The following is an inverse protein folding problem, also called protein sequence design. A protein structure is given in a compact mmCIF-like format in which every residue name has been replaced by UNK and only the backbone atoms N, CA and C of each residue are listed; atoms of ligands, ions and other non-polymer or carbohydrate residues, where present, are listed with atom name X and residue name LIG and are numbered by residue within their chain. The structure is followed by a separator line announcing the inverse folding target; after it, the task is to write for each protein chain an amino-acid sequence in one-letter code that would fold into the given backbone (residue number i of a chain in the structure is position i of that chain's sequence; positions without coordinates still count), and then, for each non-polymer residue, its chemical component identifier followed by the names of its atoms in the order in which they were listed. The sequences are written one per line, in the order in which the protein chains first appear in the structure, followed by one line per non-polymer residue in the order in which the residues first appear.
data_IF_282839564824
#
_entry.id   IF_282839564824
#
_cell.length_a   1.000
_cell.length_b   1.000
_cell.length_c   1.000
_cell.angle_alpha   90.00
_cell.angle_beta   90.00
_cell.angle_gamma   90.00
#
_symmetry.space_group_name_H-M   'P 1'
#
loop_
_entity.id
_entity.type
_entity.pdbx_description
1 polymer ?
#
# COMPACT_ATOMS: atom_id res chain seq x y z
N UNK A 1 10.82 -39.93 -6.46
CA UNK A 1 11.06 -38.74 -6.30
C UNK A 1 11.09 -38.38 -7.55
N UNK A 2 10.94 -38.80 -8.68
CA UNK A 2 10.69 -38.11 -10.31
C UNK A 2 9.57 -37.78 -10.63
N UNK A 3 8.74 -38.74 -9.79
CA UNK A 3 6.43 -38.65 -9.96
C UNK A 3 6.37 -37.52 -9.23
N UNK A 4 7.04 -36.42 -8.68
CA UNK A 4 6.45 -36.00 -7.97
C UNK A 4 6.18 -34.46 -8.99
N UNK A 5 7.66 -34.32 -9.97
CA UNK A 5 7.58 -33.13 -10.66
C UNK A 5 7.13 -33.08 -12.21
N UNK A 6 6.64 -34.13 -12.44
CA UNK A 6 5.64 -34.49 -13.00
C UNK A 6 4.07 -34.24 -12.87
N UNK A 7 3.99 -33.46 -11.91
CA UNK A 7 2.42 -32.81 -11.54
C UNK A 7 2.29 -31.53 -11.69
N UNK A 8 2.01 -31.45 -12.97
CA UNK A 8 1.98 -29.79 -13.30
C UNK A 8 0.02 -29.63 -13.04
N UNK A 9 0.34 -28.70 -11.75
CA UNK A 9 -1.02 -28.58 -11.61
C UNK A 9 -1.73 -27.74 -12.38
N UNK A 10 -2.69 -28.21 -13.14
CA UNK A 10 -2.95 -27.41 -14.09
C UNK A 10 -3.30 -25.87 -13.90
N UNK A 11 -3.12 -25.16 -14.90
CA UNK A 11 -3.65 -23.69 -14.19
C UNK A 11 -5.38 -23.49 -14.05
N UNK A 12 -5.96 -24.29 -14.54
CA UNK A 12 -7.54 -24.72 -13.65
C UNK A 12 -6.99 -25.16 -12.05
N UNK A 13 -6.41 -25.78 -11.76
CA UNK A 13 -6.54 -25.99 -10.26
C UNK A 13 -5.59 -24.95 -9.63
N UNK A 14 -4.58 -24.12 -10.44
CA UNK A 14 -4.21 -23.63 -9.58
C UNK A 14 -5.18 -22.27 -9.48
N UNK A 15 -6.06 -21.99 -10.63
CA UNK A 15 -6.77 -20.91 -10.53
C UNK A 15 -8.37 -21.75 -9.18
N UNK A 16 -8.09 -23.10 -9.19
CA UNK A 16 -8.91 -23.17 -8.07
C UNK A 16 -8.20 -23.05 -6.43
N UNK A 17 -7.30 -23.21 -6.58
CA UNK A 17 -6.81 -22.45 -5.83
C UNK A 17 -6.34 -20.78 -5.26
N UNK A 18 -6.33 -19.99 -6.39
CA UNK A 18 -6.48 -18.56 -6.90
C UNK A 18 -7.33 -18.09 -6.60
N UNK A 19 -8.63 -18.90 -6.99
CA UNK A 19 -9.64 -18.49 -6.16
C UNK A 19 -9.38 -18.65 -4.64
N UNK A 20 -9.14 -17.89 -4.32
CA UNK A 20 -8.94 -16.91 -3.25
C UNK A 20 -10.36 -16.92 -2.69
N UNK A 21 -11.23 -17.97 -2.09
CA UNK A 21 -12.55 -17.71 -1.83
C UNK A 21 -12.63 -16.29 -0.90
N UNK A 22 -13.25 -14.94 -2.40
CA UNK A 22 -13.05 -13.74 -1.80
C UNK A 22 -14.40 -14.00 -0.57
N UNK A 23 -13.88 -13.16 0.60
CA UNK A 23 -14.86 -13.61 1.82
C UNK A 23 -16.60 -13.27 0.96
N UNK A 24 -16.75 -14.82 1.34
CA UNK A 24 -17.96 -15.22 0.61
C UNK A 24 -19.16 -14.45 1.88
N UNK A 25 -20.88 -13.36 1.66
CA UNK A 25 -21.02 -13.05 2.59
C UNK A 25 -21.29 -14.25 4.22
N UNK A 26 -21.09 -13.35 5.49
CA UNK A 26 -21.43 -14.00 6.36
C UNK A 26 -22.98 -14.61 6.12
N UNK A 27 -23.10 -16.05 6.30
CA UNK A 27 -24.57 -16.53 6.27
C UNK A 27 -24.97 -16.43 7.82
N UNK A 28 -23.83 -16.03 9.10
CA UNK A 28 -24.21 -15.40 9.80
C UNK A 28 -25.77 -14.69 10.35
N UNK A 29 -26.73 -15.41 10.71
CA UNK A 29 -27.89 -14.40 11.26
C UNK A 29 -27.40 -13.71 12.37
N UNK A 30 -26.76 -14.14 13.23
CA UNK A 30 -26.15 -13.02 14.60
C UNK A 30 -24.44 -12.68 13.93
N UNK A 31 -24.59 -11.86 15.15
CA UNK A 31 -23.93 -10.69 14.96
C UNK A 31 -22.07 -11.42 15.23
N UNK A 32 -21.35 -11.24 14.39
CA UNK A 32 -20.11 -12.02 14.41
C UNK A 32 -18.82 -10.97 14.67
N UNK A 33 -17.66 -11.21 15.69
CA UNK A 33 -16.61 -9.96 15.85
C UNK A 33 -15.23 -11.01 16.38
N UNK A 34 -14.77 -10.83 15.13
CA UNK A 34 -12.63 -11.28 15.61
C UNK A 34 -12.68 -10.16 15.85
N UNK A 35 -12.11 -10.53 16.99
CA UNK A 35 -10.61 -9.43 17.79
C UNK A 35 -9.05 -9.75 17.36
N UNK A 36 -8.04 -9.01 16.85
CA UNK A 36 -7.35 -10.13 16.71
C UNK A 36 -5.42 -8.97 16.96
N UNK A 37 -4.99 -9.03 17.60
CA UNK A 37 -3.99 -8.39 17.90
C UNK A 37 -2.48 -8.81 16.96
N UNK A 38 -2.30 -8.03 15.80
CA UNK A 38 -1.92 -8.34 14.41
C UNK A 38 -0.10 -8.12 14.60
N UNK A 39 0.36 -7.90 15.59
CA UNK A 39 1.50 -7.69 15.57
C UNK A 39 2.34 -7.34 14.78
N UNK A 40 1.69 -5.49 14.16
CA UNK A 40 2.06 -4.63 12.66
C UNK A 40 1.24 -4.88 11.59
N UNK A 41 -0.10 -4.55 11.22
CA UNK A 41 -0.98 -4.89 10.10
C UNK A 41 -0.07 -5.16 8.72
N UNK A 42 1.24 -3.80 8.30
CA UNK A 42 1.99 -4.19 7.59
C UNK A 42 2.17 -5.52 6.92
N UNK A 43 3.07 -6.14 7.79
CA UNK A 43 3.80 -7.77 7.91
C UNK A 43 2.52 -8.77 8.34
N UNK A 44 1.55 -8.66 8.64
CA UNK A 44 0.62 -9.70 8.68
C UNK A 44 -0.62 -9.48 8.15
N UNK A 45 -0.78 -9.11 6.84
CA UNK A 45 -2.18 -8.74 6.31
C UNK A 45 -2.15 -10.06 5.51
N UNK A 46 -1.74 -10.80 5.01
CA UNK A 46 -2.12 -12.16 4.70
C UNK A 46 -2.81 -12.94 5.57
N UNK A 47 -2.24 -12.83 7.18
CA UNK A 47 -2.92 -13.43 7.89
C UNK A 47 -4.35 -13.06 8.25
N UNK A 48 -4.16 -11.47 8.08
CA UNK A 48 -6.30 -10.96 7.96
C UNK A 48 -6.88 -10.79 7.07
N UNK A 49 -6.41 -11.45 5.58
CA UNK A 49 -6.94 -11.55 4.56
C UNK A 49 -7.34 -12.82 4.74
N UNK A 50 -6.69 -14.13 5.41
CA UNK A 50 -7.43 -15.49 5.62
C UNK A 50 -8.69 -15.89 6.50
N UNK A 51 -7.97 -15.09 7.70
CA UNK A 51 -9.02 -14.95 8.66
C UNK A 51 -10.51 -14.33 7.94
N UNK A 52 -10.30 -13.28 7.56
CA UNK A 52 -11.56 -12.07 6.78
C UNK A 52 -12.15 -13.42 5.84
N UNK A 53 -11.64 -13.84 4.66
CA UNK A 53 -12.04 -14.92 3.75
C UNK A 53 -12.45 -16.42 4.91
N UNK A 54 -11.94 -16.87 5.64
CA UNK A 54 -12.31 -18.13 5.82
C UNK A 54 -13.75 -17.79 7.26
N UNK A 55 -13.55 -16.75 8.01
CA UNK A 55 -14.88 -16.24 8.79
C UNK A 55 -15.67 -15.76 8.27
N UNK A 56 -15.55 -14.62 7.34
CA UNK A 56 -16.48 -13.71 6.82
C UNK A 56 -16.60 -12.65 8.29
N UNK A 57 -16.32 -12.60 9.47
CA UNK A 57 -16.81 -11.67 10.52
C UNK A 57 -17.57 -10.33 9.92
N UNK A 58 -18.57 -10.02 10.90
CA UNK A 58 -19.57 -8.88 10.84
C UNK A 58 -18.38 -7.53 11.23
N UNK A 59 -17.87 -7.96 12.12
CA UNK A 59 -16.79 -6.96 12.78
C UNK A 59 -15.41 -7.76 12.79
N UNK A 60 -14.17 -7.40 12.60
CA UNK A 60 -13.17 -7.56 12.75
C UNK A 60 -12.39 -6.37 13.12
N UNK A 61 -11.69 -6.12 15.10
CA UNK A 61 -11.42 -5.71 15.44
C UNK A 61 -9.72 -5.91 15.31
N UNK A 62 -8.55 -5.11 15.10
CA UNK A 62 -7.31 -5.09 15.46
C UNK A 62 -6.85 -4.26 16.16
N UNK A 63 -5.97 -4.41 17.00
CA UNK A 63 -4.97 -3.79 17.92
C UNK A 63 -3.89 -4.26 17.39
N UNK A 64 -2.67 -3.46 17.71
CA UNK A 64 -1.39 -3.64 17.23
C UNK A 64 -1.32 -3.47 15.64
N UNK A 65 -1.88 -2.54 14.75
CA UNK A 65 -2.01 -2.03 13.56
C UNK A 65 -0.79 -1.39 13.16
N UNK A 66 -0.30 -0.51 14.09
CA UNK A 66 1.14 -0.11 13.70
C UNK A 66 0.92 1.06 12.41
N UNK A 67 1.95 1.36 11.51
CA UNK A 67 1.89 2.46 10.44
C UNK A 67 0.57 2.22 9.46
N UNK A 68 0.06 0.80 9.81
CA UNK A 68 -1.07 0.94 8.32
C UNK A 68 -2.21 1.81 9.27
N UNK A 69 -2.29 2.00 10.36
CA UNK A 69 -3.13 3.45 10.65
C UNK A 69 -3.49 4.24 9.91
N UNK A 70 -1.59 5.10 9.31
CA UNK A 70 -1.81 5.96 7.99
C UNK A 70 -2.27 5.34 6.91
N UNK A 71 -2.60 4.46 6.24
CA UNK A 71 -2.26 3.96 5.32
C UNK A 71 -3.00 2.43 5.35
N UNK A 72 -4.41 2.13 5.42
CA UNK A 72 -4.59 1.05 5.75
C UNK A 72 -4.75 -0.06 3.97
N UNK A 73 -4.62 -1.14 4.38
CA UNK A 73 -4.84 -2.15 3.80
C UNK A 73 -5.91 -2.09 2.94
N UNK A 74 -6.84 -2.51 1.72
CA UNK A 74 -8.00 -2.84 1.25
C UNK A 74 -8.03 -4.07 1.29
N UNK A 75 -9.27 -4.00 2.18
CA UNK A 75 -9.98 -5.72 2.49
C UNK A 75 -11.45 -5.69 1.53
N UNK A 76 -11.62 -6.41 0.32
CA UNK A 76 -12.53 -6.19 -0.21
C UNK A 76 -13.79 -6.94 0.98
N UNK A 77 -15.07 -5.31 0.57
CA UNK A 77 -16.27 -6.19 1.15
C UNK A 77 -16.15 -5.32 2.76
N UNK A 78 -15.15 -5.05 3.11
CA UNK A 78 -14.81 -4.37 4.53
C UNK A 78 -14.69 -2.69 4.52
N UNK A 79 -15.44 -2.07 5.16
CA UNK A 79 -14.52 -0.87 5.47
C UNK A 79 -13.80 -0.64 6.47
N UNK A 80 -13.37 0.01 6.98
CA UNK A 80 -12.21 0.43 8.21
C UNK A 80 -11.92 1.61 9.10
N UNK A 81 -12.33 1.85 10.24
CA UNK A 81 -11.93 2.89 10.77
C UNK A 81 -10.66 2.75 11.61
N UNK A 82 -9.25 3.78 11.29
CA UNK A 82 -8.39 3.57 11.91
C UNK A 82 -8.42 4.75 13.07
N UNK A 83 -7.28 4.55 14.39
CA UNK A 83 -6.61 5.15 14.84
C UNK A 83 -5.21 4.94 15.21
N UNK A 84 -4.37 5.94 15.36
CA UNK A 84 -2.84 6.07 15.41
C UNK A 84 -2.81 5.53 16.80
N UNK A 85 -1.46 4.76 17.17
CA UNK A 85 -1.26 4.83 18.96
C UNK A 85 -0.07 5.65 19.42
N UNK A 86 0.40 5.53 20.50
CA UNK A 86 1.51 6.41 20.76
C UNK A 86 2.68 6.42 20.37
N UNK A 87 2.86 5.05 19.39
CA UNK A 87 4.08 4.25 18.93
C UNK A 87 4.01 3.84 17.65
N UNK A 88 4.84 3.64 16.78
CA UNK A 88 5.07 2.71 15.70
C UNK A 88 4.46 1.07 15.25
N UNK A 89 3.67 0.80 16.75
CA UNK A 89 3.73 -1.24 16.75
C UNK A 89 2.15 -0.58 16.98
N UNK A 90 1.80 0.71 17.87
CA UNK A 90 0.72 0.84 18.22
C UNK A 90 -0.90 0.91 17.32
N UNK A 91 -1.49 1.34 17.69
CA UNK A 91 -2.68 1.72 16.71
C UNK A 91 -3.84 0.70 16.73
N UNK A 92 -4.99 0.60 16.10
CA UNK A 92 -6.34 0.09 16.36
C UNK A 92 -6.89 0.38 15.15
N UNK A 93 -7.63 -0.59 14.72
CA UNK A 93 -8.78 -0.29 13.68
C UNK A 93 -10.18 -1.29 13.92
N UNK A 94 -11.53 -0.66 13.53
CA UNK A 94 -12.43 -1.30 13.18
C UNK A 94 -12.68 -1.27 11.83
N UNK A 95 -12.91 -2.67 11.37
CA UNK A 95 -13.17 -2.95 10.47
C UNK A 95 -14.65 -3.66 10.18
N UNK A 96 -15.37 -3.33 9.19
CA UNK A 96 -16.84 -3.87 9.26
C UNK A 96 -16.84 -4.23 7.63
N UNK A 97 -18.02 -5.13 7.51
CA UNK A 97 -18.59 -5.44 6.48
C UNK A 97 -19.60 -4.14 6.28
N UNK A 98 -19.38 -3.80 4.61
CA UNK A 98 -20.17 -2.71 3.99
C UNK A 98 -22.05 -2.79 4.09
N UNK A 99 -22.24 -3.69 4.37
CA UNK A 99 -23.80 -3.94 4.60
C UNK A 99 -23.86 -3.91 6.40
N UNK A 100 -22.67 -3.53 7.36
CA UNK A 100 -22.81 -3.21 8.59
C UNK A 100 -23.12 -1.93 8.63
N UNK A 101 -24.32 -1.17 9.30
CA UNK A 101 -24.30 0.30 9.71
C UNK A 101 -23.71 0.59 10.67
N UNK A 102 -22.31 1.19 10.62
CA UNK A 102 -21.45 1.65 11.51
C UNK A 102 -20.70 2.22 11.87
N UNK A 103 -21.27 3.27 12.81
CA UNK A 103 -20.76 4.53 12.90
C UNK A 103 -20.06 4.90 14.09
N UNK A 104 -19.12 5.79 13.82
CA UNK A 104 -17.49 6.35 15.27
C UNK A 104 -18.61 7.48 15.76
N UNK A 105 -18.16 7.00 16.99
CA UNK A 105 -19.10 8.06 18.54
C UNK A 105 -17.60 8.01 19.04
N UNK A 106 -16.60 7.95 19.21
CA UNK A 106 -15.79 8.48 19.71
C UNK A 106 -14.07 7.48 19.33
N UNK A 107 -13.25 8.41 19.67
CA UNK A 107 -11.68 8.14 19.51
C UNK A 107 -10.72 8.42 19.99
N UNK A 108 -10.25 7.54 20.67
CA UNK A 108 -9.05 8.31 21.38
C UNK A 108 -7.37 7.53 21.07
N UNK A 109 -6.61 7.65 21.41
CA UNK A 109 -5.13 7.49 20.52
C UNK A 109 -5.37 5.72 20.79
N UNK A 110 -5.94 5.37 21.76
CA UNK A 110 -5.87 3.49 22.63
C UNK A 110 -6.86 3.06 21.88
N UNK A 111 -8.09 3.81 21.91
CA UNK A 111 -9.76 3.33 22.06
C UNK A 111 -10.55 4.00 20.98
N UNK A 112 -11.64 2.98 20.07
CA UNK A 112 -11.89 3.42 19.33
C UNK A 112 -13.83 2.82 19.88
N UNK A 113 -14.95 3.79 19.74
CA UNK A 113 -16.13 3.52 20.17
C UNK A 113 -16.51 3.25 18.81
N UNK A 114 -17.48 2.73 18.63
CA UNK A 114 -18.71 2.74 17.34
C UNK A 114 -20.23 2.15 17.42
N UNK A 115 -20.99 2.74 17.34
CA UNK A 115 -22.40 2.19 17.27
C UNK A 115 -22.79 1.66 16.07
N UNK A 116 -22.87 0.20 16.33
CA UNK A 116 -23.25 -0.57 15.36
C UNK A 116 -24.90 -0.80 15.39
N UNK A 117 -25.72 -0.95 14.58
CA UNK A 117 -27.38 -1.36 14.11
C UNK A 117 -27.20 -2.89 13.72
N UNK A 118 -28.05 -3.54 14.62
CA UNK A 118 -28.46 -4.80 14.32
C UNK A 118 -29.98 -4.69 14.24
N UNK A 119 -30.64 -5.52 13.98
CA UNK A 119 -32.21 -5.78 13.54
C UNK A 119 -32.79 -5.12 14.68
N UNK A 120 -32.55 -5.29 16.13
CA UNK A 120 -33.66 -4.46 17.08
C UNK A 120 -32.92 -3.76 18.57
N UNK A 121 -31.61 -3.05 18.11
CA UNK A 121 -30.93 -2.30 18.76
C UNK A 121 -29.72 -1.85 18.37
N UNK A 122 -29.26 -0.67 19.22
CA UNK A 122 -27.95 0.00 18.68
C UNK A 122 -26.62 -0.54 20.10
N UNK A 123 -25.86 -1.37 19.12
CA UNK A 123 -24.65 -1.70 20.30
C UNK A 123 -23.58 -0.90 20.55
N UNK A 124 -23.20 -0.35 21.71
CA UNK A 124 -21.67 0.29 21.51
C UNK A 124 -20.73 -1.03 21.61
N UNK A 125 -19.48 -0.69 20.42
CA UNK A 125 -18.30 -1.83 19.98
C UNK A 125 -17.22 -0.68 20.52
N UNK A 126 -16.83 -0.90 21.03
CA UNK A 126 -15.30 -0.51 21.33
C UNK A 126 -13.60 -1.49 20.98
N UNK A 127 -13.24 -0.72 20.46
CA UNK A 127 -11.90 -1.42 20.79
C UNK A 127 -10.59 -0.96 21.42
N UNK A 128 -10.05 -1.59 22.17
CA UNK A 128 -9.10 -0.80 23.22
C UNK A 128 -7.54 -1.57 22.97
N UNK A 129 -6.65 -1.08 23.09
CA UNK A 129 -5.18 -1.73 23.15
C UNK A 129 -4.39 -0.66 24.55
N UNK A 130 -4.56 -2.02 25.44
CA UNK A 130 -3.86 -1.11 26.89
C UNK A 130 -2.08 -1.64 26.87
N UNK A 131 -1.50 -0.49 26.75
CA UNK A 131 0.36 -0.76 26.91
C UNK A 131 0.70 -1.25 28.32
N UNK A 132 1.50 -2.68 27.96
CA UNK A 132 1.99 -3.30 29.37
C UNK A 132 2.43 -2.51 30.47
N UNK A 133 1.85 -2.56 31.45
CA UNK A 133 2.21 -1.77 32.53
C UNK A 133 1.34 -0.21 32.46
N UNK A 134 0.30 -0.21 32.15
CA UNK A 134 -0.57 0.82 32.10
C UNK A 134 -2.10 0.34 32.56
N UNK A 135 -2.85 1.37 33.31
CA UNK A 135 -3.79 1.03 33.32
C UNK A 135 -5.41 1.42 32.41
N UNK A 136 -6.39 0.26 32.24
CA UNK A 136 -7.29 0.55 31.52
C UNK A 136 -8.16 1.87 31.54
N UNK A 137 -8.35 1.99 30.12
CA UNK A 137 -8.74 4.26 30.45
C UNK A 137 -10.05 3.85 31.14
N UNK A 138 -10.35 3.69 32.18
CA UNK A 138 -11.63 2.74 33.01
C UNK A 138 -12.90 4.50 32.96
N UNK A 139 -11.99 6.23 32.78
CA UNK A 139 -13.00 6.73 32.89
C UNK A 139 -13.61 6.72 31.51
N UNK A 140 -13.24 6.31 29.71
CA UNK A 140 -13.96 5.87 29.09
C UNK A 140 -14.88 5.04 29.23
N UNK A 141 -14.45 3.58 29.94
CA UNK A 141 -15.51 2.53 29.64
C UNK A 141 -16.61 3.12 30.80
N UNK A 142 -16.67 4.32 31.86
CA UNK A 142 -17.70 4.55 32.51
C UNK A 142 -18.81 5.69 31.79
N UNK A 143 -18.01 6.19 30.68
CA UNK A 143 -19.06 6.85 29.50
C UNK A 143 -20.27 5.83 29.08
N UNK A 144 -19.71 4.86 29.17
CA UNK A 144 -20.54 3.66 28.64
C UNK A 144 -21.83 3.06 29.35
N UNK A 145 -21.32 3.16 30.45
CA UNK A 145 -22.32 3.24 31.67
C UNK A 145 -24.19 3.47 31.51
N UNK A 146 -24.92 2.49 31.35
CA UNK A 146 -26.34 2.50 31.23
C UNK A 146 -26.63 2.10 29.89
N UNK A 147 -25.69 2.09 28.86
CA UNK A 147 -26.00 1.53 27.83
C UNK A 147 -25.64 0.31 27.49
N UNK A 148 -26.42 -0.44 26.45
CA UNK A 148 -25.48 -1.70 25.86
C UNK A 148 -24.22 -1.84 25.25
N UNK A 149 -23.20 -1.75 25.95
CA UNK A 149 -21.62 -2.05 25.20
C UNK A 149 -21.06 -2.53 25.64
N UNK A 150 -19.77 -3.31 24.53
CA UNK A 150 -18.95 -4.25 24.03
C UNK A 150 -18.09 -3.78 24.07
N UNK A 151 -16.93 -3.72 25.08
CA UNK A 151 -15.32 -3.12 24.53
C UNK A 151 -14.21 -4.45 24.40
N UNK A 152 -13.94 -4.31 23.34
CA UNK A 152 -12.90 -6.03 22.95
C UNK A 152 -11.55 -5.18 22.85
N UNK A 153 -10.14 -6.39 23.36
CA UNK A 153 -8.88 -5.57 23.53
C UNK A 153 -8.07 -6.20 23.92
N UNK A 154 -6.74 -5.89 23.99
CA UNK A 154 -5.61 -6.28 24.15
C UNK A 154 -5.26 -5.75 25.09
N UNK A 155 -6.10 -6.21 27.10
CA UNK A 155 -5.46 -5.32 28.46
C UNK A 155 -4.56 -5.55 28.24
N UNK A 156 -3.59 -6.53 28.35
CA UNK A 156 -2.16 -6.74 29.21
C UNK A 156 -2.70 -7.12 30.44
N UNK A 157 -3.92 -7.32 30.82
CA UNK A 157 -3.68 -7.00 32.49
C UNK A 157 -3.64 -8.90 32.29
N UNK A 158 -3.82 -9.12 33.41
CA UNK A 158 -3.68 -10.84 34.12
C UNK A 158 -3.97 -10.74 35.58
N UNK A 159 -5.11 -11.71 35.40
CA UNK A 159 -5.44 -12.03 36.41
C UNK A 159 -6.11 -13.16 36.75
N UNK A 160 -5.75 -14.04 38.11
CA UNK A 160 -6.70 -15.44 38.13
C UNK A 160 -7.52 -15.84 37.80
N UNK A 161 -8.74 -14.84 38.27
CA UNK A 161 -10.32 -14.73 37.82
C UNK A 161 -10.34 -15.13 36.37
N UNK A 162 -9.83 -14.43 35.47
CA UNK A 162 -9.60 -14.90 34.00
C UNK A 162 -8.94 -15.90 33.87
N UNK A 163 -8.35 -17.05 34.81
CA UNK A 163 -7.47 -18.19 34.15
C UNK A 163 -6.09 -18.00 33.78
N UNK A 164 -5.60 -16.35 34.35
CA UNK A 164 -4.08 -16.46 34.62
C UNK A 164 -3.20 -17.20 35.46
N UNK A 165 -2.09 -17.55 35.09
CA UNK A 165 -1.20 -18.03 36.57
C UNK A 165 -0.92 -17.14 37.45
N UNK A 166 -0.63 -15.83 37.38
CA UNK A 166 -0.53 -14.62 37.99
C UNK A 166 -1.05 -13.78 38.14
N UNK A 167 -1.15 -12.39 38.91
CA UNK A 167 -1.54 -11.09 38.85
C UNK A 167 -0.56 -10.27 38.32
N UNK A 168 -0.87 -9.13 37.57
CA UNK A 168 -0.11 -8.09 37.37
C UNK A 168 -0.64 -6.74 37.79
N UNK A 169 -0.09 -5.96 38.00
CA UNK A 169 -1.10 -4.29 38.62
C UNK A 169 -1.86 -4.30 37.78
N UNK A 170 -1.99 -4.31 36.52
CA UNK A 170 -3.40 -3.81 35.82
C UNK A 170 -4.69 -4.78 35.56
N UNK A 171 -4.30 -5.83 35.78
CA UNK A 171 -5.18 -7.12 36.39
C UNK A 171 -5.91 -6.94 37.80
N UNK A 172 -5.30 -6.63 38.60
CA UNK A 172 -5.71 -6.32 39.82
C UNK A 172 -6.27 -5.18 39.57
N UNK A 173 -6.11 -3.71 39.52
CA UNK A 173 -6.91 -2.65 39.06
C UNK A 173 -8.21 -3.02 38.57
N UNK A 174 -8.14 -3.64 37.19
CA UNK A 174 -9.21 -4.38 36.43
C UNK A 174 -9.96 -5.11 37.00
N UNK A 175 -9.81 -6.21 37.77
CA UNK A 175 -10.67 -7.21 38.61
C UNK A 175 -11.45 -5.70 39.85
N UNK A 176 -10.61 -5.20 40.30
CA UNK A 176 -11.30 -4.32 41.25
C UNK A 176 -12.20 -3.16 40.73
N UNK A 177 -12.37 -2.77 39.32
CA UNK A 177 -13.04 -1.74 38.65
C UNK A 177 -14.24 -2.59 37.86
N UNK A 178 -14.05 -3.69 37.98
CA UNK A 178 -15.47 -4.56 37.05
C UNK A 178 -16.13 -5.22 38.73
N UNK A 179 -15.25 -5.57 39.94
CA UNK A 179 -16.51 -5.61 41.16
C UNK A 179 -17.07 -4.06 41.32
N UNK A 180 -16.27 -3.39 41.15
CA UNK A 180 -16.93 -2.05 41.81
C UNK A 180 -18.45 -1.56 40.84
N UNK A 181 -18.05 -1.92 39.76
CA UNK A 181 -19.40 -1.47 38.63
C UNK A 181 -20.11 -2.49 38.48
N UNK A 182 -19.94 -4.02 38.34
CA UNK A 182 -20.86 -5.05 38.33
C UNK A 182 -20.73 -5.06 36.67
N UNK A 183 -19.81 -4.91 36.06
CA UNK A 183 -19.39 -5.39 34.86
C UNK A 183 -19.08 -6.98 34.65
N UNK A 184 -19.22 -7.36 33.09
CA UNK A 184 -19.06 -8.84 33.14
C UNK A 184 -17.53 -8.85 32.26
N UNK A 185 -16.95 -10.23 32.26
CA UNK A 185 -16.07 -10.99 30.81
C UNK A 185 -16.70 -11.01 29.77
N UNK A 186 -16.18 -11.31 28.35
CA UNK A 186 -16.42 -12.51 27.97
C UNK A 186 -15.00 -13.30 27.62
N UNK A 187 -14.96 -13.86 27.79
CA UNK A 187 -13.53 -14.40 28.02
C UNK A 187 -13.42 -15.83 26.95
N UNK A 188 -12.34 -15.57 26.34
CA UNK A 188 -11.81 -16.87 25.44
C UNK A 188 -12.13 -17.96 25.74
N UNK A 189 -12.04 -19.39 25.07
CA UNK A 189 -11.93 -20.66 25.72
C UNK A 189 -10.67 -21.19 25.84
N UNK A 190 -9.70 -20.69 25.92
CA UNK A 190 -8.10 -20.56 25.85
C UNK A 190 -6.88 -19.79 26.16
N UNK A 191 -5.72 -19.40 26.29
CA UNK A 191 -4.61 -18.88 26.60
C UNK A 191 -5.03 -17.58 24.91
N UNK A 192 -4.58 -16.65 24.94
CA UNK A 192 -4.96 -15.45 23.83
C UNK A 192 -3.35 -15.24 23.36
N UNK A 193 -2.25 -15.12 24.34
CA UNK A 193 -0.71 -14.82 24.12
C UNK A 193 0.37 -16.37 23.97
N UNK A 194 0.73 -16.46 22.86
CA UNK A 194 1.39 -17.58 22.20
C UNK A 194 2.83 -17.43 23.48
N UNK A 195 3.38 -16.15 23.66
CA UNK A 195 4.13 -15.72 24.50
C UNK A 195 4.59 -16.28 26.46
N UNK A 196 3.04 -15.98 26.24
CA UNK A 196 2.61 -16.30 27.81
C UNK A 196 1.85 -17.05 28.82
N UNK A 197 0.58 -17.93 27.43
CA UNK A 197 -0.15 -18.52 27.63
C UNK A 197 -0.65 -17.75 28.60
N UNK A 198 -1.12 -16.79 28.36
CA UNK A 198 -1.83 -15.81 29.08
C UNK A 198 -3.24 -15.48 28.54
N UNK A 199 -4.72 -15.24 29.17
CA UNK A 199 -5.68 -14.45 28.68
C UNK A 199 -5.63 -13.38 29.11
N UNK A 200 -5.29 -12.56 28.29
CA UNK A 200 -4.90 -11.29 28.33
C UNK A 200 -5.63 -10.07 26.56
N UNK A 201 -6.60 -10.97 25.50
CA UNK A 201 -7.38 -9.99 24.97
C UNK A 201 -8.63 -11.18 25.11
N UNK A 202 -9.79 -9.81 25.30
CA UNK A 202 -11.14 -10.27 25.98
C UNK A 202 -12.03 -8.99 25.25
N UNK A 203 -13.47 -9.66 25.87
CA UNK A 203 -14.33 -8.67 25.91
C UNK A 203 -14.90 -7.64 27.55
N UNK A 204 -15.15 -7.17 27.47
CA UNK A 204 -16.01 -6.22 28.73
C UNK A 204 -17.42 -5.88 28.20
N UNK A 205 -18.30 -5.97 29.29
CA UNK A 205 -19.85 -5.48 28.92
C UNK A 205 -20.48 -5.44 30.55
N UNK A 206 -21.73 -4.96 29.96
CA UNK A 206 -22.54 -4.98 31.70
C UNK A 206 -23.01 -6.18 31.25
N UNK A 207 -23.35 -7.29 30.41
CA UNK A 207 -23.78 -8.68 30.53
C UNK A 207 -22.83 -9.31 29.63
N UNK A 208 -22.53 -10.77 29.76
CA UNK A 208 -21.66 -11.56 29.48
C UNK A 208 -22.49 -12.78 28.64
N UNK A 209 -24.13 -12.51 28.76
CA UNK A 209 -24.89 -13.55 28.82
C UNK A 209 -25.11 -13.57 27.16
N UNK A 210 -25.22 -15.03 26.67
CA UNK A 210 -25.20 -15.34 25.51
C UNK A 210 -24.31 -15.30 24.30
N UNK A 211 -23.36 -14.49 24.76
CA UNK A 211 -22.01 -14.69 24.02
C UNK A 211 -21.01 -16.07 23.83
N UNK A 212 -20.70 -16.53 23.07
CA UNK A 212 -19.56 -17.36 22.86
C UNK A 212 -18.20 -16.84 22.29
N UNK A 213 -17.17 -17.51 22.32
CA UNK A 213 -16.02 -16.86 22.09
C UNK A 213 -15.12 -18.41 21.96
N UNK A 214 -14.09 -18.28 20.70
CA UNK A 214 -13.60 -19.53 20.89
C UNK A 214 -11.84 -18.61 19.85
N UNK A 215 -10.99 -19.47 20.63
CA UNK A 215 -9.80 -18.97 20.18
C UNK A 215 -9.32 -19.53 18.59
N UNK A 216 -9.20 -18.88 17.83
CA UNK A 216 -8.61 -19.01 16.53
C UNK A 216 -7.15 -19.65 16.45
N UNK A 217 -6.34 -21.24 16.20
CA UNK A 217 -5.54 -21.68 16.09
C UNK A 217 -4.79 -21.51 14.89
N UNK A 218 -4.64 -20.24 14.30
CA UNK A 218 -4.71 -19.35 13.00
C UNK A 218 -3.46 -18.16 13.03
N UNK A 219 -3.12 -17.72 11.99
CA UNK A 219 -2.14 -16.84 11.92
C UNK A 219 -0.57 -16.53 12.78
N UNK A 220 -0.32 -15.83 11.76
CA UNK A 220 1.57 -16.10 12.82
C UNK A 220 1.73 -14.91 13.98
N UNK A 221 1.09 -13.81 13.98
CA UNK A 221 1.11 -12.98 15.17
C UNK A 221 1.67 -13.76 17.06
N UNK A 222 2.04 -13.31 17.31
CA UNK A 222 2.38 -13.28 18.89
C UNK A 222 0.96 -13.88 20.02
N UNK A 223 -0.03 -13.27 19.13
CA UNK A 223 -1.43 -13.57 19.76
C UNK A 223 -2.26 -14.14 18.92
N UNK A 224 -3.12 -14.97 19.83
CA UNK A 224 -4.22 -15.93 18.54
C UNK A 224 -5.19 -15.05 18.18
N UNK A 225 -6.14 -14.92 17.22
CA UNK A 225 -6.54 -13.98 16.96
C UNK A 225 -8.42 -15.10 17.52
N UNK A 226 -9.51 -14.10 17.79
CA UNK A 226 -10.34 -14.87 18.87
C UNK A 226 -11.85 -14.38 18.01
N UNK A 227 -12.53 -15.40 17.90
CA UNK A 227 -14.05 -15.00 16.83
C UNK A 227 -14.97 -15.04 18.65
N UNK A 228 -15.70 -14.17 18.45
CA UNK A 228 -17.00 -13.79 19.50
C UNK A 228 -18.30 -14.33 18.74
N UNK A 229 -18.93 -15.01 19.21
CA UNK A 229 -20.60 -14.65 18.51
C UNK A 229 -21.58 -14.02 19.52
N UNK A 230 -22.22 -13.53 19.08
CA UNK A 230 -23.01 -12.57 20.09
C UNK A 230 -24.44 -13.15 19.53
N UNK A 231 -25.40 -13.00 20.78
CA UNK A 231 -26.72 -13.23 21.03
C UNK A 231 -27.55 -11.73 20.19
N UNK A 232 -27.13 -11.72 19.08
CA UNK A 232 -27.63 -10.35 18.20
C UNK A 232 -27.56 -10.17 16.89
N UNK A 233 -29.01 -10.40 16.20
CA UNK A 233 -29.37 -10.82 15.09
C UNK A 233 -28.91 -9.49 14.26
N UNK A 234 -28.71 -9.80 13.15
CA UNK A 234 -28.27 -8.93 12.01
C UNK A 234 -28.88 -9.39 10.32
N UNK A 235 -29.71 -7.74 9.97
CA UNK A 235 -30.61 -7.54 9.09
C UNK A 235 -29.46 -7.67 8.00
N UNK A 236 -29.25 -9.22 7.25
CA UNK A 236 -28.41 -9.28 6.11
C UNK A 236 -28.88 -8.84 5.04
N UNK A 237 -30.31 -8.11 4.93
CA UNK A 237 -30.90 -7.50 3.55
C UNK A 237 -30.17 -6.60 2.43
N UNK A 238 -28.94 -6.52 2.67
CA UNK A 238 -27.82 -5.95 1.64
C UNK A 238 -27.51 -6.84 0.91
N UNK A 239 -27.96 -6.88 -0.29
CA UNK A 239 -27.64 -7.48 -2.10
C UNK A 239 -26.82 -6.51 -2.17
N UNK A 240 -25.39 -7.08 -2.17
CA UNK A 240 -24.25 -6.61 -2.88
C UNK A 240 -24.62 -6.37 -4.60
N UNK A 241 -24.62 -5.47 -5.40
CA UNK A 241 -24.17 -5.52 -6.74
C UNK A 241 -23.01 -6.49 -6.59
N UNK A 242 -23.53 -7.62 -7.32
CA UNK A 242 -22.88 -8.38 -8.11
C UNK A 242 -22.26 -7.95 -9.07
N UNK A 243 -21.14 -7.31 -8.83
CA UNK A 243 -20.33 -6.83 -9.86
C UNK A 243 -19.71 -8.27 -10.81
N UNK A 244 -20.45 -8.38 -12.15
CA UNK A 244 -20.74 -9.14 -12.77
C UNK A 244 -19.15 -10.11 -13.43
N UNK A 245 -17.96 -10.14 -12.39
CA UNK A 245 -16.71 -10.21 -13.16
C UNK A 245 -16.12 -10.80 -14.31
N UNK A 246 -17.84 -11.78 -15.16
CA UNK A 246 -17.49 -12.29 -16.23
C UNK A 246 -17.40 -11.24 -17.11
N UNK A 247 -16.72 -9.82 -16.64
CA UNK A 247 -15.96 -9.48 -17.75
C UNK A 247 -14.55 -9.89 -17.93
N UNK A 248 -14.22 -10.80 -19.21
CA UNK A 248 -12.98 -11.13 -20.13
C UNK A 248 -11.81 -10.77 -19.10
N UNK A 249 -11.22 -11.50 -17.87
CA UNK A 249 -9.61 -11.26 -17.89
C UNK A 249 -8.89 -10.53 -18.39
N UNK A 250 -9.02 -9.08 -17.63
CA UNK A 250 -7.24 -8.39 -18.27
C UNK A 250 -6.90 -7.92 -17.61
N UNK A 251 -5.40 -9.08 -17.80
CA UNK A 251 -4.37 -9.13 -17.06
C UNK A 251 -3.59 -7.60 -16.41
N UNK A 252 -3.83 -7.95 -14.95
CA UNK A 252 -3.67 -7.26 -14.26
C UNK A 252 -1.63 -6.31 -14.29
N UNK A 253 -1.30 -5.40 -15.24
CA UNK A 253 0.17 -5.09 -15.22
C UNK A 253 0.76 -4.97 -13.77
N UNK A 254 0.65 -5.68 -13.15
CA UNK A 254 1.83 -5.22 -11.74
C UNK A 254 2.26 -6.67 -11.17
N UNK A 255 2.34 -7.52 -12.00
CA UNK A 255 3.35 -8.76 -11.32
C UNK A 255 4.71 -8.36 -11.74
N UNK A 256 5.63 -8.33 -10.74
CA UNK A 256 7.03 -8.50 -11.36
C UNK A 256 7.33 -9.83 -10.36
N UNK A 257 7.53 -10.40 -11.85
CA UNK A 257 8.60 -11.65 -12.33
C UNK A 257 9.26 -12.17 -10.58
N UNK A 258 9.02 -13.13 -10.45
CA UNK A 258 10.02 -13.50 -9.20
C UNK A 258 11.06 -13.37 -9.55
N UNK A 259 12.42 -12.75 -9.07
CA UNK A 259 13.06 -13.00 -9.69
C UNK A 259 13.92 -14.77 -9.62
N UNK A 260 14.52 -15.17 -10.50
CA UNK A 260 15.05 -16.40 -10.54
C UNK A 260 15.77 -16.63 -8.89
N UNK A 261 15.49 -18.18 -8.70
CA UNK A 261 15.66 -18.87 -7.03
C UNK A 261 16.92 -18.19 -7.07
N UNK A 262 17.69 -19.00 -7.91
CA UNK A 262 19.29 -18.77 -8.02
C UNK A 262 19.53 -17.10 -7.39
N UNK A 263 19.08 -16.41 -8.15
CA UNK A 263 19.51 -14.58 -7.96
C UNK A 263 19.19 -14.34 -6.26
N UNK A 264 17.34 -14.84 -6.01
CA UNK A 264 17.10 -14.90 -4.74
C UNK A 264 18.09 -15.39 -3.35
N UNK A 265 18.66 -16.36 -3.68
CA UNK A 265 19.38 -17.16 -3.00
C UNK A 265 20.98 -16.15 -2.55
N UNK A 266 21.65 -15.69 -3.88
CA UNK A 266 22.92 -14.88 -3.61
C UNK A 266 22.27 -13.42 -2.87
N UNK A 267 21.46 -12.92 -3.18
CA UNK A 267 20.35 -11.51 -2.43
C UNK A 267 20.35 -12.21 -0.95
N UNK A 268 20.04 -13.15 -0.28
CA UNK A 268 19.97 -13.63 0.66
C UNK A 268 21.35 -14.04 1.58
N UNK A 269 22.38 -14.38 0.64
CA UNK A 269 23.74 -15.07 0.84
C UNK A 269 24.36 -13.57 1.26
N UNK A 270 24.46 -12.44 0.84
CA UNK A 270 25.02 -11.42 0.58
C UNK A 270 24.38 -10.47 2.00
N UNK A 271 23.19 -10.51 2.16
CA UNK A 271 22.72 -10.06 3.07
C UNK A 271 22.80 -11.26 4.63
N UNK A 272 23.41 -12.35 4.32
CA UNK A 272 24.24 -13.04 5.72
C UNK A 272 25.46 -12.49 5.57
N UNK A 273 26.04 -12.48 5.03
CA UNK A 273 27.26 -11.92 5.31
C UNK A 273 27.31 -10.59 5.42
N UNK A 274 26.54 -9.52 5.16
CA UNK A 274 26.30 -8.01 5.74
C UNK A 274 26.12 -8.15 6.96
N UNK A 275 25.08 -8.67 7.45
CA UNK A 275 24.92 -8.75 9.38
C UNK A 275 26.25 -9.64 9.65
N UNK A 276 26.84 -10.52 9.49
CA UNK A 276 27.92 -11.19 10.07
C UNK A 276 29.17 -10.46 10.07
N UNK A 277 29.38 -9.45 9.23
CA UNK A 277 29.98 -8.11 8.84
C UNK A 277 30.28 -7.32 10.04
N UNK A 278 28.73 -6.30 9.88
CA UNK A 278 28.59 -5.66 10.76
C UNK A 278 28.36 -6.46 12.56
N UNK A 279 28.54 -7.74 12.77
CA UNK A 279 28.36 -8.04 13.86
C UNK A 279 29.79 -8.22 14.35
N UNK A 280 30.49 -8.56 13.87
CA UNK A 280 32.37 -8.99 13.89
C UNK A 280 32.98 -8.28 13.54
N UNK A 281 32.52 -7.09 12.57
CA UNK A 281 33.84 -6.26 12.06
C UNK A 281 35.30 -6.87 11.46
N UNK A 282 35.33 -8.00 11.15
CA UNK A 282 36.36 -8.56 10.78
C UNK A 282 37.01 -8.73 9.71
N UNK A 283 38.09 -8.31 9.08
CA UNK A 283 38.69 -8.59 7.40
C UNK A 283 38.48 -9.82 7.14
N UNK A 284 37.82 -10.97 6.93
CA UNK A 284 37.41 -12.08 6.82
C UNK A 284 36.13 -11.88 6.40
N UNK A 285 35.01 -11.12 7.11
CA UNK A 285 33.61 -11.26 6.95
C UNK A 285 33.62 -10.10 5.70
N UNK A 286 34.21 -8.97 5.88
CA UNK A 286 34.03 -8.15 4.77
C UNK A 286 34.85 -8.50 3.31
N UNK A 287 35.87 -9.27 3.23
CA UNK A 287 36.37 -10.38 1.97
C UNK A 287 35.41 -11.09 1.69
N UNK A 288 34.54 -11.76 2.38
CA UNK A 288 33.34 -12.61 2.17
C UNK A 288 32.27 -11.77 1.57
N UNK A 289 31.78 -10.91 2.30
CA UNK A 289 30.90 -9.74 2.11
C UNK A 289 31.38 -9.12 0.39
N UNK A 290 32.17 -8.86 0.30
CA UNK A 290 32.68 -8.34 -1.17
C UNK A 290 32.43 -9.25 -2.68
N UNK A 291 33.08 -10.40 -2.12
CA UNK A 291 33.41 -11.62 -2.94
C UNK A 291 32.07 -12.28 -3.27
N UNK A 292 30.76 -12.18 -2.11
CA UNK A 292 29.25 -12.73 -2.40
C UNK A 292 28.67 -11.13 -3.36
N UNK A 293 28.53 -9.94 -3.13
CA UNK A 293 28.37 -9.31 -3.18
C UNK A 293 28.93 -9.02 -5.08
N UNK A 294 30.20 -8.86 -5.53
CA UNK A 294 30.05 -9.31 -7.11
C UNK A 294 29.88 -10.01 -7.45
N UNK A 295 29.53 -11.14 -7.34
CA UNK A 295 28.85 -12.42 -7.65
C UNK A 295 27.31 -11.80 -8.00
N UNK A 296 27.09 -11.81 -6.88
CA UNK A 296 25.26 -11.37 -6.97
C UNK A 296 25.08 -10.23 -8.17
N UNK A 297 26.06 -9.09 -8.02
CA UNK A 297 25.75 -8.01 -9.22
C UNK A 297 25.98 -8.44 -10.38
N UNK A 298 27.33 -9.37 -10.50
CA UNK A 298 27.47 -9.91 -12.16
C UNK A 298 26.07 -11.04 -12.32
N UNK A 299 25.57 -11.39 -11.46
CA UNK A 299 24.66 -12.56 -11.96
C UNK A 299 23.26 -11.64 -11.91
N UNK A 300 23.15 -10.69 -11.47
CA UNK A 300 21.81 -9.59 -11.56
C UNK A 300 21.54 -8.83 -13.16
N UNK A 301 23.04 -8.44 -13.61
CA UNK A 301 23.42 -7.66 -14.47
C UNK A 301 23.12 -8.39 -15.94
N UNK A 302 23.51 -9.35 -15.63
CA UNK A 302 23.28 -11.01 -16.88
C UNK A 302 22.05 -10.96 -17.17
N UNK A 303 21.32 -11.38 -15.81
CA UNK A 303 19.52 -11.74 -16.31
C UNK A 303 18.88 -10.41 -16.58
N UNK A 304 19.48 -9.11 -16.19
CA UNK A 304 18.55 -8.39 -16.64
C UNK A 304 19.14 -7.34 -17.92
N UNK A 305 20.44 -7.99 -18.64
CA UNK A 305 20.88 -8.11 -20.20
C UNK A 305 19.41 -8.77 -20.57
N UNK A 306 19.68 -10.22 -20.59
CA UNK A 306 19.06 -10.93 -21.25
C UNK A 306 17.63 -10.63 -21.09
N UNK A 307 17.19 -10.34 -20.31
CA UNK A 307 15.24 -9.68 -20.01
C UNK A 307 15.14 -8.78 -21.00
N UNK A 308 16.25 -7.65 -21.28
CA UNK A 308 16.38 -6.29 -21.79
C UNK A 308 16.21 -6.92 -23.41
N UNK A 309 17.24 -7.54 -23.83
CA UNK A 309 17.34 -8.66 -24.90
C UNK A 309 15.84 -9.54 -25.82
N UNK A 310 15.72 -10.16 -24.44
CA UNK A 310 14.44 -10.67 -24.66
C UNK A 310 13.09 -9.89 -25.11
N UNK A 311 12.91 -8.60 -24.50
CA UNK A 311 12.19 -7.42 -24.50
C UNK A 311 12.32 -6.62 -26.31
N UNK A 312 13.25 -7.11 -26.63
CA UNK A 312 13.85 -6.16 -27.82
C UNK A 312 13.91 -6.75 -29.04
N UNK A 313 13.82 -8.21 -29.22
CA UNK A 313 13.40 -9.18 -29.61
C UNK A 313 11.83 -9.21 -29.64
N UNK A 314 11.60 -9.10 -28.90
CA UNK A 314 9.20 -9.28 -29.04
C UNK A 314 9.48 -7.93 -29.96
N UNK A 315 10.17 -7.07 -28.80
CA UNK A 315 9.29 -5.45 -29.54
C UNK A 315 9.57 -5.31 -30.81
N UNK A 316 10.73 -6.23 -32.10
CA UNK A 316 10.85 -6.21 -33.05
C UNK A 316 9.59 -6.57 -33.75
N UNK A 317 9.02 -7.90 -33.20
CA UNK A 317 7.84 -8.38 -33.63
C UNK A 317 6.77 -8.09 -33.13
N UNK A 318 6.58 -6.68 -32.97
CA UNK A 318 5.22 -6.43 -31.78
C UNK A 318 4.83 -4.77 -32.32
N UNK A 319 4.06 -4.09 -33.45
CA UNK A 319 4.14 -3.04 -33.56
C UNK A 319 3.35 -1.27 -32.10
N UNK A 320 3.68 -1.92 -31.48
CA UNK A 320 3.05 -1.66 -30.32
C UNK A 320 3.77 -1.24 -29.01
N UNK A 321 5.01 -0.10 -29.56
CA UNK A 321 5.51 0.70 -28.39
C UNK A 321 5.44 1.12 -27.76
N UNK A 322 4.13 1.68 -27.47
CA UNK A 322 3.32 2.62 -26.86
C UNK A 322 2.95 2.28 -25.63
N UNK A 323 2.97 0.30 -25.74
CA UNK A 323 2.46 0.15 -24.89
C UNK A 323 3.33 -0.12 -23.21
N UNK A 324 4.92 0.23 -23.80
CA UNK A 324 5.75 -0.39 -22.90
C UNK A 324 6.54 1.08 -22.88
N UNK A 325 6.69 1.73 -23.24
CA UNK A 325 7.25 3.06 -23.26
C UNK A 325 5.72 3.79 -22.09
N UNK A 326 4.49 3.69 -22.19
CA UNK A 326 4.04 4.41 -21.59
C UNK A 326 4.11 4.72 -19.68
N UNK A 327 4.85 4.06 -19.65
CA UNK A 327 5.30 3.82 -17.62
C UNK A 327 6.02 4.51 -17.57
N UNK A 328 7.21 4.14 -18.68
CA UNK A 328 8.66 5.43 -18.25
C UNK A 328 8.14 6.56 -18.47
N UNK A 329 7.42 7.14 -19.50
CA UNK A 329 7.16 8.28 -19.89
C UNK A 329 5.96 9.31 -18.65
N UNK A 330 5.17 8.55 -17.61
CA UNK A 330 4.36 8.88 -16.69
C UNK A 330 4.89 10.19 -15.99
N UNK A 331 4.94 11.13 -16.19
CA UNK A 331 5.32 12.08 -15.14
C UNK A 331 3.44 12.17 -13.84
N UNK A 332 4.00 12.29 -12.83
CA UNK A 332 2.79 11.98 -12.27
C UNK A 332 2.99 13.63 -11.95
N UNK A 333 0.98 13.56 -12.50
CA UNK A 333 0.36 15.14 -12.71
C UNK A 333 -0.27 14.90 -11.50
N UNK A 334 -0.76 16.31 -10.33
CA UNK A 334 -1.52 15.56 -9.91
C UNK A 334 -2.75 15.85 -10.30
N UNK A 335 -4.13 15.59 -9.68
CA UNK A 335 -5.63 16.03 -10.48
C UNK A 335 -5.63 17.36 -11.13
N UNK A 336 -5.95 17.79 -11.97
CA UNK A 336 -6.20 18.58 -12.58
C UNK A 336 -7.43 19.50 -12.09
N UNK A 337 -7.15 20.77 -11.23
CA UNK A 337 -7.97 21.33 -10.10
C UNK A 337 -8.78 22.33 -10.61
N UNK A 338 -8.37 22.94 -12.41
CA UNK A 338 -8.87 24.16 -12.21
C UNK A 338 -7.59 24.43 -13.07
N UNK A 339 -7.70 26.11 -13.71
CA UNK A 339 -6.92 26.96 -14.69
C UNK A 339 -7.08 27.93 -13.67
N UNK A 340 -5.41 28.61 -13.17
CA UNK A 340 -5.55 29.91 -12.34
C UNK A 340 -4.79 31.13 -13.41
N UNK A 341 -5.51 32.01 -13.88
CA UNK A 341 -5.54 33.52 -14.50
C UNK A 341 -5.76 34.51 -14.58
N UNK A 342 -4.95 35.52 -14.37
CA UNK A 342 -5.19 36.77 -13.88
C UNK A 342 -5.59 37.07 -12.19
N UNK A 343 -5.00 35.76 -11.32
CA UNK A 343 -5.97 35.56 -10.44
C UNK A 343 -7.41 35.27 -10.15
N UNK A 344 -8.13 34.72 -10.97
CA UNK A 344 -8.64 33.91 -11.06
C UNK A 344 -9.34 32.23 -11.69
N UNK A 345 -9.57 31.83 -10.55
CA UNK A 345 -9.63 30.22 -10.24
C UNK A 345 -10.33 29.60 -11.29
N UNK A 346 -10.70 29.38 -12.55
CA UNK A 346 -11.49 28.67 -13.57
C UNK A 346 -11.83 26.99 -12.94
N UNK A 347 -12.61 26.78 -12.85
CA UNK A 347 -13.04 25.62 -13.11
C UNK A 347 -14.12 25.00 -13.66
N UNK A 348 -14.57 25.67 -14.76
CA UNK A 348 -15.64 25.12 -15.80
C UNK A 348 -15.15 25.07 -16.93
N UNK A 349 -15.23 23.59 -17.43
CA UNK A 349 -14.77 22.68 -18.63
C UNK A 349 -14.63 23.69 -19.84
N UNK A 350 -15.45 24.54 -20.14
CA UNK A 350 -15.37 25.16 -21.50
C UNK A 350 -14.89 26.74 -21.30
N UNK A 351 -14.51 27.04 -20.51
CA UNK A 351 -14.07 28.44 -19.79
C UNK A 351 -12.50 28.08 -19.92
N UNK A 352 -12.12 27.19 -19.37
CA UNK A 352 -10.67 26.18 -19.54
C UNK A 352 -10.39 26.10 -20.85
N UNK A 353 -11.29 25.63 -21.19
CA UNK A 353 -10.87 25.55 -23.32
C UNK A 353 -10.49 26.71 -23.85
N UNK A 354 -11.66 27.46 -23.69
CA UNK A 354 -11.25 28.80 -24.90
C UNK A 354 -10.22 29.14 -24.01
N UNK A 355 -9.70 29.43 -22.45
CA UNK A 355 -8.52 30.08 -22.32
C UNK A 355 -7.60 29.65 -22.75
N UNK A 356 -7.27 28.16 -22.56
CA UNK A 356 -5.91 27.49 -23.13
C UNK A 356 -6.02 27.58 -24.47
N UNK A 357 -7.15 28.00 -25.53
CA UNK A 357 -7.41 27.93 -26.81
C UNK A 357 -6.60 29.36 -26.98
N UNK A 358 -7.18 30.52 -26.38
CA UNK A 358 -6.51 31.70 -26.75
C UNK A 358 -5.25 32.05 -25.94
N UNK A 359 -4.23 31.16 -25.75
CA UNK A 359 -2.92 30.90 -24.67
C UNK A 359 -1.90 30.62 -25.73
N UNK A 360 -2.62 29.12 -25.80
CA UNK A 360 -1.81 28.83 -27.54
C UNK A 360 -1.98 29.88 -28.30
N UNK A 361 -3.27 29.51 -29.12
CA UNK A 361 -3.11 30.61 -30.04
C UNK A 361 -1.87 31.93 -30.05
N UNK A 362 -1.98 33.17 -29.24
CA UNK A 362 -1.08 34.02 -29.06
C UNK A 362 0.46 33.26 -29.04
N UNK A 363 0.46 32.13 -28.15
CA UNK A 363 1.47 31.83 -27.77
C UNK A 363 2.82 30.85 -29.39
N UNK A 364 1.77 30.94 -29.95
CA UNK A 364 2.51 30.31 -31.35
C UNK A 364 1.95 30.97 -32.49
N UNK A 365 1.25 32.73 -31.93
CA UNK A 365 1.49 33.09 -32.96
C UNK A 365 3.12 34.00 -33.43
N UNK A 366 3.02 34.33 -34.80
CA UNK A 366 4.30 34.67 -35.04
C UNK A 366 5.25 35.92 -34.24
N UNK A 367 6.21 35.66 -33.95
CA UNK A 367 6.77 36.53 -32.74
C UNK A 367 6.38 38.10 -33.35
N UNK A 368 5.73 38.85 -32.66
CA UNK A 368 5.79 40.23 -33.25
C UNK A 368 7.21 41.20 -33.38
N UNK A 369 7.55 41.91 -34.56
CA UNK A 369 8.98 42.43 -34.66
C UNK A 369 9.01 43.59 -33.49
N UNK A 370 9.81 43.50 -32.68
CA UNK A 370 10.10 44.45 -31.63
C UNK A 370 11.02 45.33 -32.47
N UNK A 371 10.37 46.80 -33.16
CA UNK A 371 10.73 47.42 -33.81
C UNK A 371 11.17 48.95 -32.61
N UNK A 372 11.45 48.55 -31.45
CA UNK A 372 12.16 49.24 -30.63
C UNK A 372 13.57 48.76 -30.55
N UNK A 373 14.15 47.63 -30.83
CA UNK A 373 15.18 46.57 -31.16
C UNK A 373 16.00 46.96 -32.67
N UNK A 374 16.90 47.84 -32.91
CA UNK A 374 17.97 47.65 -34.04
C UNK A 374 18.22 47.03 -34.72
N UNK A 375 19.03 46.04 -34.09
CA UNK A 375 19.24 44.59 -34.05
C UNK A 375 17.79 43.69 -35.24
N UNK A 376 16.61 43.64 -34.50
CA UNK A 376 15.77 43.29 -35.09
C UNK A 376 15.41 43.96 -36.33
N UNK A 377 15.45 45.70 -36.14
CA UNK A 377 15.23 46.51 -37.72
C UNK A 377 16.06 45.87 -38.84
N UNK A 378 17.19 45.62 -38.41
CA UNK A 378 18.32 45.49 -39.26
C UNK A 378 17.82 44.27 -39.91
N UNK A 379 17.92 43.32 -39.28
CA UNK A 379 17.37 41.65 -39.61
C UNK A 379 15.66 41.77 -40.72
N UNK A 380 15.20 42.68 -40.22
CA UNK A 380 13.99 42.89 -41.34
C UNK A 380 14.25 43.62 -42.23
N UNK A 381 15.25 44.91 -42.19
CA UNK A 381 15.27 45.71 -43.62
C UNK A 381 16.55 44.46 -44.60
N UNK A 382 17.38 43.71 -43.46
CA UNK A 382 17.87 42.49 -44.51
C UNK A 382 17.45 41.48 -45.10
N UNK A 383 16.07 40.79 -44.52
CA UNK A 383 15.42 39.98 -45.12
C UNK A 383 15.04 40.57 -46.69
N UNK A 384 14.15 41.79 -46.34
CA UNK A 384 13.24 42.50 -47.01
C UNK A 384 14.21 42.58 -48.20
N UNK A 385 15.50 42.85 -48.25
CA UNK A 385 16.33 43.26 -49.54
C UNK A 385 17.07 42.13 -49.84
N UNK A 386 17.28 40.67 -49.45
CA UNK A 386 16.99 39.48 -49.76
C UNK A 386 15.92 38.85 -50.29
N UNK A 387 15.19 39.30 -50.33
CA UNK A 387 13.77 38.79 -50.63
C UNK A 387 13.56 39.32 -52.31
N UNK A 388 13.82 40.38 -52.36
CA UNK A 388 14.19 41.61 -53.85
C UNK A 388 15.56 40.71 -54.55
N UNK A 389 16.63 40.62 -54.04
CA UNK A 389 17.64 39.96 -55.12
C UNK A 389 17.33 38.96 -55.70
N UNK A 390 17.64 39.34 -56.96
CA UNK A 390 17.37 37.97 -58.31
C UNK A 390 18.18 36.64 -57.89
N UNK A 391 16.88 35.45 -57.97
CA UNK A 391 17.65 34.16 -57.57
C UNK A 391 18.96 33.86 -57.95
N UNK A 392 19.98 34.21 -57.35
CA UNK A 392 21.13 33.75 -57.28
C UNK A 392 21.20 32.05 -57.14
N UNK A 393 21.23 31.47 -58.75
CA UNK A 393 21.46 30.08 -58.76
C UNK A 393 22.56 29.42 -57.37
N UNK A 394 21.97 28.62 -56.06
CA UNK A 394 22.92 28.13 -55.52
C UNK A 394 23.37 27.38 -56.46
N UNK A 395 24.93 27.40 -56.20
CA UNK A 395 26.01 26.43 -56.46
C UNK A 395 25.75 25.18 -55.57
N UNK A 396 25.69 24.12 -56.46
CA UNK A 396 25.45 22.60 -56.29
C UNK A 396 26.32 22.70 -55.58
N UNK A 397 26.93 22.18 -53.84
CA UNK A 397 27.60 22.40 -53.14
C UNK A 397 27.95 20.82 -53.28
N UNK A 398 29.03 20.07 -53.55
CA UNK A 398 29.71 18.65 -53.54
C UNK A 398 30.09 18.47 -51.83
N UNK A 399 29.34 16.61 -52.03
CA UNK A 399 29.45 16.28 -50.95
C UNK A 399 31.23 16.69 -50.47
N UNK A 400 32.64 16.42 -51.19
CA UNK A 400 33.76 16.74 -51.25
C UNK A 400 33.88 17.96 -50.36
N UNK A 401 32.99 18.92 -50.71
CA UNK A 401 33.35 19.97 -50.54
C UNK A 401 32.81 20.73 -48.74
N UNK A 402 31.73 19.91 -48.89
CA UNK A 402 31.02 19.87 -47.21
C UNK A 402 32.19 19.03 -46.17
N UNK A 403 32.46 17.42 -46.80
CA UNK A 403 33.24 17.25 -45.96
C UNK A 403 34.87 17.99 -45.62
N UNK A 404 35.63 18.82 -46.60
CA UNK A 404 36.82 19.51 -46.53
C UNK A 404 36.36 20.56 -45.06
N UNK A 405 35.45 21.32 -45.50
CA UNK A 405 35.13 22.53 -44.15
C UNK A 405 34.37 21.95 -43.05
N UNK A 406 33.83 20.71 -43.08
CA UNK A 406 33.51 19.66 -41.70
C UNK A 406 35.01 19.51 -40.89
N UNK A 407 36.04 19.18 -41.86
CA UNK A 407 37.30 18.51 -41.30
C UNK A 407 38.44 19.94 -40.67
N UNK A 408 37.78 20.83 -41.57
CA UNK A 408 38.41 22.51 -40.34
C UNK A 408 37.82 22.62 -39.51
N UNK A 409 36.45 21.97 -39.05
CA UNK A 409 36.19 22.54 -37.79
C UNK A 409 37.17 21.92 -36.54
N UNK A 410 38.08 22.09 -36.10
CA UNK A 410 38.62 21.22 -34.89
C UNK A 410 37.66 21.64 -33.95
N UNK A 411 37.60 19.89 -32.95
CA UNK A 411 36.92 19.12 -32.29
C UNK A 411 37.32 20.05 -30.91
N UNK A 412 36.31 21.19 -30.23
CA UNK A 412 36.21 21.57 -29.34
C UNK A 412 35.95 20.92 -28.04
N UNK A 413 36.72 20.03 -27.67
CA UNK A 413 36.38 19.08 -26.34
C UNK A 413 35.83 18.14 -26.08
N UNK A 414 36.06 16.99 -26.27
CA UNK A 414 36.05 15.94 -24.92
C UNK A 414 34.80 14.88 -25.56
N UNK A 415 35.34 13.42 -26.33
CA UNK A 415 34.90 12.49 -26.60
C UNK A 415 35.31 11.65 -25.53
N UNK A 416 34.91 10.77 -25.45
CA UNK A 416 35.17 9.57 -24.16
C UNK A 416 36.18 8.35 -25.30
N UNK A 417 36.18 7.57 -24.82
CA UNK A 417 37.13 6.74 -25.50
C UNK A 417 36.49 5.38 -26.64
N UNK A 418 35.09 5.68 -26.31
CA UNK A 418 34.58 4.85 -27.30
C UNK A 418 33.58 5.93 -28.34
N UNK A 419 33.83 7.38 -28.30
CA UNK A 419 33.91 8.83 -29.61
C UNK A 419 32.42 9.07 -29.25
N UNK A 420 31.61 8.97 -27.92
CA UNK A 420 30.61 9.76 -27.64
C UNK A 420 30.77 11.07 -26.92
N UNK A 421 30.41 12.14 -27.73
CA UNK A 421 29.91 13.62 -27.32
C UNK A 421 29.28 14.22 -25.69
N UNK A 422 30.45 14.09 -25.04
CA UNK A 422 29.50 14.69 -23.37
C UNK A 422 28.46 15.50 -23.33
N UNK A 423 28.96 16.45 -24.70
CA UNK A 423 27.91 17.68 -24.62
C UNK A 423 26.36 17.54 -24.99
N UNK A 424 26.31 16.19 -25.32
CA UNK A 424 24.95 15.71 -25.65
C UNK A 424 24.13 14.99 -24.27
N UNK A 425 25.10 14.57 -23.71
CA UNK A 425 24.72 13.98 -22.35
C UNK A 425 24.36 15.24 -21.23
N UNK A 426 24.80 16.65 -21.13
CA UNK A 426 24.52 17.29 -20.71
C UNK A 426 23.18 18.12 -20.50
N UNK A 427 22.92 17.85 -22.07
CA UNK A 427 21.49 18.65 -22.60
C UNK A 427 20.06 17.87 -22.41
N UNK A 428 20.62 16.21 -21.88
CA UNK A 428 19.84 15.60 -21.45
C UNK A 428 19.39 15.51 -19.97
N UNK A 429 20.07 16.20 -19.36
CA UNK A 429 20.37 16.67 -17.80
C UNK A 429 19.78 17.49 -16.92
N UNK A 430 18.77 18.52 -17.99
CA UNK A 430 18.19 20.20 -17.36
C UNK A 430 16.69 19.71 -18.13
#
# INVERSE_FOLDING_TARGET
MINEWNTRTCISDINTKWKKERPTHTTNTNLTIILFNVECLNTHTDDVDLILSKHAPHLCLLTGVGKATEKMPVFPGYTAITQAGTNSFGGKAVMYQKSLNCKVVEKETNFILCEVETTNAHLLIGVVYVPPGTLPPFQIFNKCKNKQFFIFGDFNAKHTTWGCSKNNTSGIHLFDWLEATGNDLILPTSSTSKRSNAIIDFGITDSSQGWRSQVLNEATSDHWPIIFDAPFAIDNSITYKQTNWCSSYKPIKNYRSPWPPQLIFLARTVNKHRRDYRKYRSQHDLEKLKTWRTIFIAERTAFMEERITQKLEWLSQDNNIWKYTRNTFRPFSPSFKGLNVNQQHITDPNEIVNTLADHYEKHFSAPLPNMSNEIHKQAIEIFENLTHMPQMPLKAIKYDEVLREWLKFAPKKSYDSAGTSAFLLKKVTN
#
